data_IF_797351253726
#
_entry.id   IF_797351253726
#
_cell.length_a   1.000
_cell.length_b   1.000
_cell.length_c   1.000
_cell.angle_alpha   90.00
_cell.angle_beta   90.00
_cell.angle_gamma   90.00
#
_symmetry.space_group_name_H-M   'P 1'
#
loop_
_entity.id
_entity.type
_entity.pdbx_description
1 polymer ?
#
# COMPACT_ATOMS: atom_id res chain seq x y z
N UNK A 1 16.81 -18.02 2.06
CA UNK A 1 17.64 -16.95 1.25
C UNK A 1 16.94 -15.65 2.15
N UNK A 2 17.73 -14.48 3.01
CA UNK A 2 17.18 -13.61 3.88
C UNK A 2 17.55 -12.06 2.81
N UNK A 3 16.61 -11.40 2.62
CA UNK A 3 16.59 -10.59 1.84
C UNK A 3 16.88 -9.35 2.44
N UNK A 4 18.51 -8.94 2.36
CA UNK A 4 18.76 -7.07 2.81
C UNK A 4 18.53 -6.40 2.36
N UNK A 5 18.44 -5.42 2.96
CA UNK A 5 18.46 -3.88 2.61
C UNK A 5 19.43 -3.17 2.89
N UNK A 6 20.90 -3.83 3.17
CA UNK A 6 21.69 -2.42 4.01
C UNK A 6 21.74 -1.45 3.22
N UNK A 7 21.84 -0.60 3.83
CA UNK A 7 22.11 1.24 3.32
C UNK A 7 21.11 1.57 2.21
N UNK A 8 20.22 0.75 1.84
CA UNK A 8 19.06 1.25 1.17
C UNK A 8 18.07 1.90 2.08
N UNK A 9 17.39 2.95 1.31
CA UNK A 9 16.62 3.91 1.92
C UNK A 9 15.23 3.94 1.11
N UNK A 10 14.14 3.30 2.17
CA UNK A 10 12.84 3.13 2.08
C UNK A 10 12.14 4.34 2.24
N UNK A 11 11.05 4.71 1.63
CA UNK A 11 10.12 5.90 1.81
C UNK A 11 8.71 5.10 2.19
N UNK A 12 7.81 5.52 3.09
CA UNK A 12 6.99 4.75 3.18
C UNK A 12 5.41 5.90 3.67
N UNK A 13 4.51 6.02 2.82
CA UNK A 13 3.39 6.74 3.28
C UNK A 13 2.16 5.99 3.72
N UNK A 14 2.31 6.81 4.48
CA UNK A 14 0.92 6.36 6.05
C UNK A 14 1.54 5.70 6.55
N UNK A 15 3.12 5.57 6.80
CA UNK A 15 4.17 4.43 7.79
C UNK A 15 3.64 4.92 9.21
N UNK A 16 2.89 5.35 10.00
CA UNK A 16 2.67 5.74 11.31
C UNK A 16 1.54 4.27 11.95
N UNK A 17 0.81 3.74 10.95
CA UNK A 17 0.02 2.78 11.69
C UNK A 17 -0.16 1.75 10.91
N UNK A 18 -0.69 0.26 11.33
CA UNK A 18 -1.64 -0.43 10.44
C UNK A 18 -0.73 -1.05 9.49
N UNK A 19 -1.01 -1.58 7.78
CA UNK A 19 -0.19 -1.90 6.99
C UNK A 19 1.01 -1.03 6.70
N UNK A 20 0.83 0.21 6.53
CA UNK A 20 2.44 1.09 6.52
C UNK A 20 3.59 0.65 7.54
N UNK A 21 3.30 0.86 8.51
CA UNK A 21 4.14 0.90 9.99
C UNK A 21 4.48 -0.56 9.54
N UNK A 22 3.76 -1.74 9.38
CA UNK A 22 4.02 -3.20 9.22
C UNK A 22 5.51 -3.28 8.07
N UNK A 23 5.03 -2.68 7.05
CA UNK A 23 6.15 -2.44 5.50
C UNK A 23 7.60 -1.64 6.08
N UNK A 24 7.33 -0.58 7.19
CA UNK A 24 8.30 0.25 7.11
C UNK A 24 9.42 -0.38 8.05
N UNK A 25 8.59 -0.96 9.05
CA UNK A 25 9.31 -2.33 10.25
C UNK A 25 9.62 -3.43 9.70
N UNK A 26 9.43 -4.18 8.93
CA UNK A 26 9.95 -5.11 7.82
C UNK A 26 10.95 -4.84 7.08
N UNK A 27 11.29 -3.70 6.50
CA UNK A 27 12.26 -2.93 5.71
C UNK A 27 12.75 -2.56 6.60
N UNK A 28 12.77 -2.39 7.79
CA UNK A 28 13.81 -1.92 8.85
C UNK A 28 14.52 -3.11 9.37
N UNK A 29 14.13 -4.57 9.32
CA UNK A 29 14.21 -5.55 9.74
C UNK A 29 15.49 -6.22 9.27
N UNK A 30 15.50 -5.71 7.79
CA UNK A 30 16.12 -6.48 6.62
C UNK A 30 17.08 -5.12 6.39
N UNK A 31 17.28 -4.37 7.09
CA UNK A 31 18.91 -2.63 7.09
C UNK A 31 18.88 -2.04 6.80
N UNK A 32 17.17 -1.63 5.92
CA UNK A 32 16.70 -0.07 5.09
C UNK A 32 17.18 0.49 6.54
N UNK A 33 17.78 1.91 6.42
CA UNK A 33 17.22 3.21 6.45
C UNK A 33 15.88 3.34 6.20
N UNK A 34 14.63 4.28 6.84
CA UNK A 34 13.40 4.10 6.84
C UNK A 34 12.86 5.66 6.98
N UNK A 35 12.00 5.98 6.04
CA UNK A 35 11.31 7.34 6.27
C UNK A 35 9.75 6.71 6.05
N UNK A 36 9.44 7.90 7.11
CA UNK A 36 7.75 7.61 7.14
C UNK A 36 7.00 8.96 7.30
N UNK A 37 5.58 8.86 6.48
CA UNK A 37 5.25 10.04 6.46
C UNK A 37 3.48 9.97 6.74
N UNK A 38 2.95 10.17 7.62
CA UNK A 38 1.80 10.67 8.10
C UNK A 38 1.13 12.16 8.69
N UNK A 39 0.26 12.49 8.51
CA UNK A 39 -0.13 14.03 9.19
C UNK A 39 -0.05 14.41 10.58
N UNK A 40 0.60 13.18 11.31
CA UNK A 40 0.37 12.98 12.98
C UNK A 40 1.33 12.69 13.00
N UNK A 41 2.67 12.67 14.40
CA UNK A 41 3.41 12.10 14.68
C UNK A 41 3.28 11.00 15.32
N UNK A 42 3.71 9.81 14.85
CA UNK A 42 2.73 8.52 15.84
C UNK A 42 4.05 8.81 17.39
N UNK A 43 2.36 7.86 18.29
CA UNK A 43 2.90 8.12 19.63
C UNK A 43 4.60 7.53 19.94
N UNK A 44 5.03 6.73 19.33
CA UNK A 44 6.55 6.40 18.94
C UNK A 44 7.08 6.17 17.68
N UNK A 45 8.78 6.22 17.50
CA UNK A 45 8.95 6.29 16.51
C UNK A 45 10.28 5.25 16.65
N UNK A 46 10.67 4.23 16.24
CA UNK A 46 11.94 4.01 16.32
C UNK A 46 13.49 4.21 15.61
N UNK A 47 14.39 4.07 16.99
CA UNK A 47 15.73 4.58 16.62
C UNK A 47 15.92 4.67 15.31
N UNK A 48 16.77 5.78 14.72
CA UNK A 48 17.18 6.04 13.37
C UNK A 48 15.95 6.02 12.22
N UNK A 49 14.65 6.00 12.59
CA UNK A 49 13.58 6.54 11.68
C UNK A 49 13.57 7.75 10.99
N UNK A 50 13.18 8.18 10.29
CA UNK A 50 12.62 9.69 9.61
C UNK A 50 11.17 9.80 9.57
N UNK A 51 10.94 10.80 10.44
CA UNK A 51 9.53 10.85 10.16
C UNK A 51 9.61 12.86 9.83
N UNK A 52 8.58 12.41 8.60
CA UNK A 52 7.85 14.06 8.20
C UNK A 52 6.44 14.13 8.23
N UNK A 53 6.16 15.53 8.85
CA UNK A 53 4.75 15.83 9.29
C UNK A 53 4.02 16.05 7.62
N UNK A 54 3.49 14.98 7.06
CA UNK A 54 2.79 15.39 5.69
C UNK A 54 1.82 14.84 5.22
N UNK A 55 0.72 15.90 4.46
CA UNK A 55 -0.80 15.47 3.62
C UNK A 55 0.05 14.54 2.13
N UNK A 56 -0.09 14.33 2.02
CA UNK A 56 0.63 13.40 0.74
C UNK A 56 -0.37 13.93 -0.35
N UNK A 57 -1.67 14.55 -0.22
CA UNK A 57 -2.83 15.51 -1.48
C UNK A 57 -1.94 16.78 -1.78
N UNK A 58 -1.10 16.93 -0.93
CA UNK A 58 -0.66 18.59 -1.33
C UNK A 58 0.93 18.66 -1.38
N UNK A 59 0.98 18.73 -2.50
CA UNK A 59 2.54 18.48 -3.50
C UNK A 59 3.58 18.97 -2.77
N UNK A 60 3.45 19.88 -2.03
CA UNK A 60 4.56 20.87 -1.31
C UNK A 60 4.80 19.79 -0.35
N UNK A 61 3.88 19.10 0.76
CA UNK A 61 4.32 18.29 1.34
C UNK A 61 4.72 16.94 1.21
N UNK A 62 4.81 16.39 -0.07
CA UNK A 62 5.24 15.42 -0.73
C UNK A 62 6.70 15.86 -1.31
N UNK A 63 7.23 17.18 -1.43
CA UNK A 63 8.34 17.65 -2.36
C UNK A 63 9.25 17.61 -0.43
N UNK A 64 8.59 18.07 0.69
CA UNK A 64 9.27 17.82 1.61
C UNK A 64 9.76 16.66 2.32
N UNK A 65 9.01 15.86 2.10
CA UNK A 65 9.26 14.09 2.21
C UNK A 65 10.43 14.03 1.46
N UNK A 66 10.24 14.46 0.52
CA UNK A 66 11.72 13.66 -0.89
C UNK A 66 12.72 14.23 0.13
N UNK A 67 12.83 15.86 -0.08
CA UNK A 67 13.61 16.85 0.12
C UNK A 67 14.41 16.21 1.66
N UNK A 68 13.78 15.95 2.96
CA UNK A 68 13.87 15.65 4.20
C UNK A 68 14.40 14.00 3.77
N UNK A 69 14.49 13.53 3.30
CA UNK A 69 14.54 11.81 3.08
C UNK A 69 15.92 12.10 2.69
N UNK A 70 16.33 12.76 1.26
CA UNK A 70 17.46 12.83 0.79
C UNK A 70 18.81 13.81 1.57
N UNK A 71 18.18 14.53 2.06
CA UNK A 71 18.89 15.34 3.34
C UNK A 71 19.71 14.57 4.05
N UNK A 72 18.31 13.61 4.74
CA UNK A 72 18.72 12.83 6.01
C UNK A 72 19.61 11.48 6.01
N UNK A 73 19.58 10.65 4.60
CA UNK A 73 19.81 9.41 3.94
C UNK A 73 21.25 10.06 2.73
N UNK A 74 20.86 10.47 1.89
CA UNK A 74 21.60 10.82 0.69
C UNK A 74 20.62 10.37 -0.88
N UNK A 75 19.52 9.27 -0.56
CA UNK A 75 19.07 9.08 -1.90
C UNK A 75 18.14 7.81 -1.26
N UNK A 76 16.64 8.14 -2.30
CA UNK A 76 15.92 7.24 -1.95
C UNK A 76 15.59 5.95 -3.18
N UNK A 77 15.75 4.52 -2.55
CA UNK A 77 15.92 2.93 -3.25
C UNK A 77 14.31 3.05 -3.58
N UNK A 78 13.58 2.90 -2.36
CA UNK A 78 12.03 2.14 -2.47
C UNK A 78 11.12 3.55 -1.63
N UNK A 79 10.38 3.44 -3.08
CA UNK A 79 9.07 4.33 -2.51
C UNK A 79 7.84 3.81 -2.29
N UNK A 80 6.81 3.78 -1.54
CA UNK A 80 5.77 2.68 -0.59
C UNK A 80 4.77 3.96 -0.79
N UNK A 81 3.95 3.88 -1.65
CA UNK A 81 2.27 4.19 -1.76
C UNK A 81 1.26 3.66 -1.50
N UNK A 82 1.24 3.86 0.18
CA UNK A 82 0.22 3.37 1.16
C UNK A 82 -0.75 3.90 1.63
N UNK A 83 -0.53 5.60 2.07
CA UNK A 83 -1.58 6.06 2.37
C UNK A 83 -2.37 6.12 2.07
N UNK A 84 -3.44 5.73 2.29
CA UNK A 84 -5.10 5.54 1.58
C UNK A 84 -6.16 4.97 2.56
N UNK A 85 -7.16 5.34 2.08
CA UNK A 85 -8.55 4.69 3.02
C UNK A 85 -9.73 5.20 2.45
N UNK A 86 -11.15 4.34 2.85
CA UNK A 86 -12.28 5.61 3.00
C UNK A 86 -13.11 4.76 4.28
N UNK A 87 -13.90 6.22 4.68
CA UNK A 87 -14.76 5.78 5.23
C UNK A 87 -16.15 5.23 4.27
N UNK A 88 -16.53 4.07 4.85
CA UNK A 88 -17.77 3.50 4.45
C UNK A 88 -19.16 4.91 3.80
N UNK A 89 -19.67 4.76 2.50
CA UNK A 89 -20.70 5.59 2.12
C UNK A 89 -21.72 4.93 1.14
N UNK A 90 -22.85 5.95 1.59
CA UNK A 90 -23.84 5.26 0.47
C UNK A 90 -23.66 5.92 -0.92
N UNK A 91 -23.69 5.06 -1.86
CA UNK A 91 -23.31 5.78 -3.38
C UNK A 91 -23.87 6.39 -3.58
N UNK A 92 -25.48 6.05 -3.36
CA UNK A 92 -26.49 7.28 -3.96
C UNK A 92 -26.75 8.28 -3.57
N UNK A 93 -26.26 9.13 -2.58
CA UNK A 93 -26.18 10.05 -1.32
C UNK A 93 -25.03 10.58 -1.12
N UNK A 94 -23.60 9.71 -1.59
CA UNK A 94 -22.23 10.48 -0.97
C UNK A 94 -21.90 11.65 -2.15
N UNK A 95 -21.62 13.00 -1.38
CA UNK A 95 -21.36 13.84 -1.25
C UNK A 95 -20.51 13.96 -2.58
N UNK A 96 -20.44 14.93 -4.28
CA UNK A 96 -19.22 14.63 -4.85
C UNK A 96 -17.85 15.55 -4.36
N UNK A 97 -17.97 16.43 -3.04
CA UNK A 97 -16.68 16.62 -2.39
C UNK A 97 -16.35 15.39 -1.04
N UNK A 98 -16.89 14.06 -0.72
CA UNK A 98 -16.50 13.13 -0.22
C UNK A 98 -15.65 12.48 -1.55
N UNK A 99 -16.54 12.25 -2.70
CA UNK A 99 -16.17 11.33 -4.09
C UNK A 99 -14.46 12.10 -4.19
N UNK A 100 -14.23 13.82 -4.87
CA UNK A 100 -13.10 13.49 -4.96
C UNK A 100 -12.17 13.57 -4.01
N UNK A 101 -12.53 13.99 -2.51
CA UNK A 101 -11.57 13.77 -1.40
C UNK A 101 -11.02 12.31 -1.46
N UNK A 102 -11.61 11.20 -1.72
CA UNK A 102 -11.23 9.91 -1.39
C UNK A 102 -10.09 9.84 -3.06
N UNK A 103 -10.84 10.17 -4.27
CA UNK A 103 -9.89 10.05 -5.33
C UNK A 103 -8.71 10.70 -5.18
N UNK A 104 -8.82 12.28 -4.66
CA UNK A 104 -7.45 13.00 -4.39
C UNK A 104 -6.44 12.12 -3.58
N UNK A 105 -6.93 11.29 -2.19
CA UNK A 105 -5.84 10.54 -1.48
C UNK A 105 -5.87 9.06 -2.29
N UNK A 106 -6.49 8.58 -2.95
CA UNK A 106 -6.16 7.05 -2.97
C UNK A 106 -5.50 6.65 -4.51
N UNK A 107 -5.69 7.99 -5.73
CA UNK A 107 -5.16 7.91 -7.16
C UNK A 107 -4.18 8.96 -7.38
N UNK A 108 -4.78 10.35 -7.02
CA UNK A 108 -3.91 11.54 -7.54
C UNK A 108 -2.58 11.24 -6.51
N UNK A 109 -3.04 11.71 -5.43
CA UNK A 109 -1.67 11.29 -4.41
C UNK A 109 -0.71 10.62 -4.47
N UNK A 110 -0.82 8.92 -4.77
CA UNK A 110 0.27 8.16 -5.05
C UNK A 110 0.83 8.50 -6.24
N UNK A 111 0.05 8.90 -7.25
CA UNK A 111 0.77 9.72 -8.74
C UNK A 111 1.63 10.63 -8.61
N UNK A 112 1.62 11.67 -7.67
CA UNK A 112 2.29 12.42 -7.68
C UNK A 112 3.60 12.30 -6.93
N UNK A 113 3.38 11.30 -5.89
CA UNK A 113 4.22 10.73 -4.81
C UNK A 113 5.48 9.90 -5.92
N UNK A 114 4.51 9.13 -6.83
CA UNK A 114 5.46 8.44 -7.57
C UNK A 114 6.35 9.28 -8.55
N UNK A 115 5.83 10.53 -8.97
CA UNK A 115 6.47 11.23 -10.03
C UNK A 115 7.71 12.04 -9.45
N UNK A 116 7.73 12.32 -8.29
CA UNK A 116 8.82 12.73 -7.70
C UNK A 116 9.47 11.74 -7.07
N UNK A 117 9.56 10.99 -6.43
CA UNK A 117 10.17 9.69 -6.07
C UNK A 117 11.02 9.25 -7.28
N UNK A 118 10.01 8.86 -8.83
CA UNK A 118 10.99 8.72 -9.68
C UNK A 118 11.93 9.96 -10.22
N UNK A 119 11.70 11.37 -10.01
CA UNK A 119 12.79 12.29 -10.73
C UNK A 119 14.14 11.85 -9.95
N UNK A 120 14.11 11.68 -8.78
CA UNK A 120 15.22 11.05 -8.24
C UNK A 120 16.10 9.94 -8.49
N UNK A 121 15.05 8.97 -8.39
CA UNK A 121 15.79 7.81 -8.42
C UNK A 121 15.80 7.46 -9.72
N UNK A 122 15.78 8.69 -10.86
CA UNK A 122 16.37 8.70 -12.28
C UNK A 122 17.48 9.13 -12.41
N UNK A 123 17.82 10.16 -11.48
CA UNK A 123 19.27 10.44 -11.29
C UNK A 123 20.38 9.69 -10.14
N UNK A 124 19.94 8.73 -9.64
CA UNK A 124 20.80 7.59 -9.38
C UNK A 124 21.63 5.99 -9.99
N UNK A 125 22.65 5.75 -9.88
CA UNK A 125 23.09 4.55 -10.72
C UNK A 125 22.34 3.92 -10.98
N UNK A 126 21.70 3.26 -9.37
CA UNK A 126 20.91 1.82 -8.74
C UNK A 126 19.37 2.27 -9.38
N UNK A 127 19.11 3.42 -9.81
CA UNK A 127 17.42 3.53 -9.99
C UNK A 127 16.66 3.10 -8.89
N UNK A 128 15.62 2.51 -8.95
CA UNK A 128 14.57 2.42 -8.02
C UNK A 128 13.55 1.82 -8.25
N UNK A 129 12.66 1.44 -7.35
CA UNK A 129 11.59 0.47 -6.86
C UNK A 129 10.20 1.41 -6.03
N UNK A 130 9.14 1.74 -7.23
CA UNK A 130 7.88 1.98 -6.38
C UNK A 130 7.06 1.06 -6.24
N UNK A 131 6.37 0.97 -5.21
CA UNK A 131 5.60 -0.14 -4.45
C UNK A 131 4.01 0.75 -4.32
N UNK A 132 2.73 0.38 -5.32
CA UNK A 132 1.50 1.01 -4.85
C UNK A 132 0.52 0.14 -3.78
N UNK A 133 -0.04 0.15 -3.11
CA UNK A 133 -0.59 -0.28 -2.14
C UNK A 133 -1.86 -0.34 -2.85
N UNK A 134 -2.48 -0.83 -3.72
CA UNK A 134 -4.04 -1.39 -4.22
C UNK A 134 -4.83 -2.38 -3.42
N UNK A 135 -6.10 -2.48 -3.44
CA UNK A 135 -6.83 -3.18 -2.84
C UNK A 135 -7.85 -4.49 -3.92
N UNK A 136 -8.48 -5.58 -3.37
CA UNK A 136 -9.59 -5.88 -4.05
C UNK A 136 -10.80 -5.07 -4.33
N UNK A 137 -10.92 -3.89 -3.93
CA UNK A 137 -11.64 -3.41 -3.88
C UNK A 137 -11.57 -2.44 -5.54
N UNK A 138 -10.21 -2.87 -6.02
CA UNK A 138 -10.10 -2.20 -7.58
C UNK A 138 -10.03 -3.19 -8.04
N UNK A 139 -10.21 -3.98 -8.09
CA UNK A 139 -10.94 -5.55 -9.06
C UNK A 139 -11.53 -6.29 -9.05
N UNK A 140 -12.79 -5.92 -8.26
CA UNK A 140 -14.10 -6.45 -7.69
C UNK A 140 -14.96 -5.29 -7.43
N UNK A 141 -16.40 -5.89 -7.03
CA UNK A 141 -17.17 -4.61 -6.75
C UNK A 141 -16.57 -4.64 -5.03
N UNK A 142 -17.25 -2.91 -5.21
CA UNK A 142 -17.13 -2.53 -3.42
C UNK A 142 -18.45 -1.91 -3.09
N UNK A 143 -18.70 -2.58 -2.46
CA UNK A 143 -20.10 -1.99 -2.23
C UNK A 143 -19.60 -0.86 -0.99
N UNK A 144 -21.15 0.30 -0.56
CA UNK A 144 -20.28 1.27 -0.14
C UNK A 144 -19.08 1.68 0.09
N UNK A 145 -18.23 1.61 -0.84
CA UNK A 145 -16.61 2.27 -1.29
C UNK A 145 -16.90 2.40 -2.46
N UNK A 146 -17.49 3.25 -2.93
CA UNK A 146 -17.54 3.05 -4.61
C UNK A 146 -16.19 3.80 -5.44
N UNK A 147 -15.96 5.08 -4.75
CA UNK A 147 -14.85 6.25 -4.79
C UNK A 147 -13.90 6.09 -4.54
N UNK A 148 -13.48 4.93 -3.22
CA UNK A 148 -12.16 4.06 -3.33
C UNK A 148 -11.54 2.89 -4.37
N UNK A 149 -12.89 2.51 -4.73
CA UNK A 149 -13.10 1.14 -5.12
C UNK A 149 -12.29 1.89 -6.82
N UNK A 150 -13.21 2.43 -7.16
CA UNK A 150 -12.30 3.48 -8.74
C UNK A 150 -11.19 3.75 -8.71
N UNK A 151 -10.84 4.50 -7.49
CA UNK A 151 -9.68 5.13 -7.55
C UNK A 151 -8.25 4.17 -7.44
N UNK A 152 -8.62 3.04 -6.52
CA UNK A 152 -7.89 1.43 -6.76
C UNK A 152 -7.40 1.06 -8.04
N UNK A 153 -8.55 0.43 -8.92
CA UNK A 153 -8.63 0.39 -9.89
C UNK A 153 -7.76 1.01 -10.76
N UNK A 154 -7.78 2.86 -10.53
CA UNK A 154 -7.36 3.72 -11.46
C UNK A 154 -5.50 3.46 -11.14
N UNK A 155 -5.08 3.30 -9.67
CA UNK A 155 -3.66 3.03 -9.47
C UNK A 155 -3.64 1.76 -10.20
N UNK A 156 -3.82 0.50 -9.95
CA UNK A 156 -3.80 -0.52 -11.14
C UNK A 156 -2.84 0.00 -12.83
N UNK A 157 -4.27 0.82 -12.93
CA UNK A 157 -3.48 1.39 -14.59
C UNK A 157 -2.75 2.60 -14.36
N UNK A 158 -2.82 3.17 -13.56
CA UNK A 158 -1.40 4.35 -13.35
C UNK A 158 0.15 3.28 -12.88
N UNK A 159 -0.31 2.45 -12.22
CA UNK A 159 1.06 1.75 -12.11
C UNK A 159 1.54 1.21 -13.48
N UNK A 160 1.01 0.35 -14.78
CA UNK A 160 1.20 -0.05 -15.59
C UNK A 160 1.69 0.25 -16.50
N UNK A 161 1.11 1.88 -16.52
CA UNK A 161 1.62 3.16 -17.21
C UNK A 161 3.20 3.58 -16.77
N UNK A 162 3.26 3.98 -15.65
CA UNK A 162 4.39 4.33 -14.52
C UNK A 162 5.38 3.28 -15.13
N UNK A 163 5.27 2.02 -14.95
CA UNK A 163 6.29 0.42 -15.10
C UNK A 163 7.10 1.12 -16.51
N UNK A 164 5.83 1.65 -17.66
CA UNK A 164 6.48 1.74 -19.21
C UNK A 164 7.52 2.88 -19.16
N UNK A 165 6.93 4.09 -18.72
CA UNK A 165 7.54 5.49 -18.79
C UNK A 165 8.85 5.69 -17.80
N UNK A 166 8.61 4.91 -16.65
CA UNK A 166 9.88 4.96 -15.53
C UNK A 166 10.97 3.85 -16.08
N UNK A 167 11.06 2.93 -16.66
CA UNK A 167 11.88 2.13 -17.29
C UNK A 167 12.87 3.02 -18.36
N UNK A 168 14.26 1.82 -17.98
CA UNK A 168 14.49 1.05 -17.67
C UNK A 168 15.36 1.09 -16.16
N UNK A 169 15.37 2.29 -15.59
CA UNK A 169 15.88 3.02 -14.20
C UNK A 169 15.12 2.38 -13.13
N UNK A 170 13.81 2.47 -13.68
CA UNK A 170 12.72 2.67 -12.11
C UNK A 170 11.15 1.05 -12.61
N UNK A 171 11.58 0.63 -11.50
CA UNK A 171 9.76 -0.45 -11.63
C UNK A 171 8.95 -0.15 -10.81
N UNK A 172 7.79 -0.28 -11.00
CA UNK A 172 6.72 0.27 -10.55
C UNK A 172 5.70 -0.94 -10.37
N UNK A 173 5.45 -1.75 -9.63
CA UNK A 173 4.71 -2.53 -9.39
C UNK A 173 3.08 -2.24 -7.92
N UNK A 174 2.17 -2.84 -8.19
CA UNK A 174 1.32 -3.15 -7.17
C UNK A 174 0.86 -4.10 -6.33
N UNK A 175 1.02 -4.13 -5.25
CA UNK A 175 0.37 -4.92 -4.17
C UNK A 175 -1.25 -5.07 -4.13
N UNK A 176 -2.30 -6.27 -4.58
CA UNK A 176 -3.87 -5.68 -4.32
C UNK A 176 -3.80 -6.58 -2.96
N UNK A 177 -4.32 -5.98 -1.98
CA UNK A 177 -4.59 -6.46 -0.79
C UNK A 177 -5.90 -6.24 -0.39
N UNK A 178 -5.93 -7.61 0.05
CA UNK A 178 -7.26 -8.48 0.45
C UNK A 178 -7.67 -7.49 2.01
N UNK A 179 -8.51 -8.49 2.96
CA UNK A 179 -8.56 -8.35 4.02
C UNK A 179 -7.28 -8.57 5.11
N UNK A 180 -7.00 -7.57 5.79
CA UNK A 180 -5.85 -7.05 6.80
C UNK A 180 -6.07 -6.74 8.42
N UNK A 181 -5.65 -7.75 9.01
CA UNK A 181 -6.12 -7.39 10.54
C UNK A 181 -4.82 -6.12 10.65
N UNK A 182 -5.67 -5.02 11.42
CA UNK A 182 -4.86 -3.58 11.52
C UNK A 182 -5.83 -3.32 13.14
N UNK A 183 -4.55 -2.47 13.78
CA UNK A 183 -5.40 -1.93 15.16
C UNK A 183 -6.90 -1.29 14.84
N UNK A 184 -7.21 -1.02 13.56
CA UNK A 184 -8.45 -0.63 13.00
C UNK A 184 -9.53 -1.36 12.60
N UNK A 185 -8.98 -2.87 12.62
CA UNK A 185 -10.17 -3.69 12.07
C UNK A 185 -11.69 -3.38 12.62
N UNK A 186 -11.28 -3.24 14.39
CA UNK A 186 -12.71 -2.96 15.12
C UNK A 186 -13.55 -2.16 14.19
N UNK A 187 -13.08 -1.20 13.89
CA UNK A 187 -14.22 -0.03 13.09
C UNK A 187 -14.65 -0.55 12.08
N UNK A 188 -14.65 -1.40 11.32
CA UNK A 188 -15.06 -2.33 10.30
C UNK A 188 -15.94 -3.60 10.37
N UNK A 189 -15.07 -4.49 11.31
CA UNK A 189 -15.81 -5.72 11.71
C UNK A 189 -15.95 -6.11 13.04
N UNK A 190 -16.53 -5.14 13.61
CA UNK A 190 -16.70 -5.56 15.11
C UNK A 190 -15.55 -5.90 16.03
N UNK A 191 -16.19 -6.65 17.29
CA UNK A 191 -15.01 -6.92 17.98
C UNK A 191 -14.77 -8.40 17.59
N UNK A 192 -14.18 -9.08 18.37
CA UNK A 192 -13.27 -10.07 18.08
C UNK A 192 -14.14 -11.43 17.39
N UNK A 193 -15.45 -11.82 17.81
CA UNK A 193 -15.86 -12.26 17.59
C UNK A 193 -16.31 -12.50 15.74
N UNK A 194 -16.87 -11.00 15.37
CA UNK A 194 -16.86 -10.31 14.10
C UNK A 194 -15.79 -10.39 13.10
N UNK A 195 -14.55 -9.98 13.93
CA UNK A 195 -13.07 -10.63 13.02
C UNK A 195 -13.24 -11.78 12.63
N UNK A 196 -13.00 -12.58 13.37
CA UNK A 196 -12.85 -13.94 13.17
C UNK A 196 -13.69 -14.85 12.32
N UNK A 197 -15.11 -14.15 12.37
CA UNK A 197 -16.03 -14.62 11.23
C UNK A 197 -15.27 -14.24 9.75
N UNK A 198 -15.00 -12.70 9.48
CA UNK A 198 -14.75 -12.05 8.46
C UNK A 198 -13.42 -13.04 8.15
N UNK A 199 -12.38 -13.03 8.80
CA UNK A 199 -11.11 -14.09 8.89
C UNK A 199 -11.78 -15.52 7.91
N UNK A 200 -12.91 -16.28 8.87
CA UNK A 200 -12.94 -17.39 8.31
C UNK A 200 -13.65 -17.47 6.65
N UNK A 201 -13.92 -16.07 5.58
CA UNK A 201 -14.48 -16.28 5.09
C UNK A 201 -13.53 -16.12 3.73
N UNK A 202 -11.88 -16.36 4.28
CA UNK A 202 -10.47 -15.96 3.45
C UNK A 202 -10.08 -17.77 3.21
N UNK A 203 -10.11 -18.32 2.00
CA UNK A 203 -9.08 -19.29 2.02
C UNK A 203 -8.44 -19.72 2.79
N UNK A 204 -7.15 -18.86 3.46
CA UNK A 204 -6.27 -19.59 4.27
C UNK A 204 -6.91 -19.16 5.32
N UNK A 205 -7.89 -18.75 6.18
CA UNK A 205 -8.64 -19.25 7.08
C UNK A 205 -8.70 -18.13 8.37
N UNK A 206 -7.73 -16.95 7.98
CA UNK A 206 -7.63 -16.03 8.68
C UNK A 206 -7.28 -14.49 8.05
N UNK A 207 -7.48 -13.39 8.30
CA UNK A 207 -7.09 -12.19 7.69
C UNK A 207 -5.71 -11.55 7.58
N UNK A 208 -5.03 -11.52 6.44
CA UNK A 208 -3.47 -11.18 6.37
C UNK A 208 -3.11 -9.90 7.60
N UNK A 209 -1.87 -10.46 8.10
CA UNK A 209 -1.34 -9.60 9.17
C UNK A 209 -1.00 -8.48 7.85
N UNK A 210 -0.52 -7.18 8.31
CA UNK A 210 0.52 -6.32 8.28
C UNK A 210 1.85 -6.81 7.33
N UNK A 211 2.65 -7.66 7.96
CA UNK A 211 3.69 -8.71 7.94
C UNK A 211 3.84 -9.14 6.32
N UNK A 212 2.14 -9.82 6.27
CA UNK A 212 2.12 -10.46 4.65
C UNK A 212 2.16 -9.69 3.89
N UNK A 213 1.96 -8.59 4.02
CA UNK A 213 1.82 -7.61 3.02
C UNK A 213 3.53 -6.72 2.97
N UNK A 214 3.63 -6.50 3.90
CA UNK A 214 5.48 -6.21 4.01
C UNK A 214 6.34 -7.23 3.50
N UNK A 215 6.41 -8.42 3.61
CA UNK A 215 7.02 -9.22 3.02
C UNK A 215 7.19 -9.52 0.95
N UNK A 216 5.77 -9.16 0.43
CA UNK A 216 5.69 -9.16 -0.93
C UNK A 216 5.77 -7.74 -1.46
N UNK A 217 6.34 -6.49 -0.22
CA UNK A 217 7.04 -5.50 -0.73
C UNK A 217 8.44 -5.71 -0.98
N UNK A 218 9.01 -6.49 0.01
CA UNK A 218 10.40 -6.42 -0.14
C UNK A 218 10.62 -7.69 -1.12
N UNK A 219 9.90 -8.25 -1.40
CA UNK A 219 10.49 -8.94 -2.71
C UNK A 219 10.14 -8.14 -3.98
N UNK A 220 9.35 -7.22 -4.19
CA UNK A 220 9.12 -6.27 -5.35
C UNK A 220 10.42 -5.19 -5.48
N UNK A 221 10.51 -4.83 -4.24
CA UNK A 221 11.57 -3.86 -3.98
C UNK A 221 12.82 -4.78 -4.32
N UNK A 222 13.72 -5.97 -4.10
CA UNK A 222 14.77 -6.61 -4.21
C UNK A 222 15.11 -7.00 -5.43
N UNK A 223 16.60 -7.56 -5.68
CA UNK A 223 17.05 -7.89 -7.07
C UNK A 223 16.32 -9.19 -7.40
N UNK A 224 15.28 -9.63 -6.68
CA UNK A 224 14.67 -11.16 -7.18
C UNK A 224 13.49 -10.67 -8.30
N UNK A 225 12.89 -9.44 -7.65
CA UNK A 225 12.03 -8.79 -9.00
C UNK A 225 12.40 -7.78 -9.84
N UNK A 226 13.90 -7.77 -10.26
CA UNK A 226 14.88 -7.30 -10.93
C UNK A 226 13.79 -7.34 -12.61
N UNK A 227 13.47 -8.33 -12.96
CA UNK A 227 12.58 -8.58 -14.09
C UNK A 227 10.89 -8.17 -13.93
N UNK A 228 10.49 -7.52 -12.46
CA UNK A 228 8.77 -7.34 -12.47
C UNK A 228 8.74 -5.97 -12.51
N UNK A 229 7.99 -5.80 -13.16
CA UNK A 229 7.67 -4.20 -13.45
C UNK A 229 5.66 -3.75 -14.09
N UNK A 230 5.33 -3.58 -13.45
CA UNK A 230 3.84 -3.31 -13.85
C UNK A 230 3.22 -4.35 -13.19
N UNK A 231 3.59 -5.08 -12.63
CA UNK A 231 2.68 -6.13 -11.94
C UNK A 231 1.97 -5.95 -10.78
N UNK A 232 0.33 -6.37 -11.15
CA UNK A 232 -0.10 -6.57 -9.67
C UNK A 232 -0.17 -8.07 -9.14
N UNK A 233 -0.02 -7.86 -7.48
CA UNK A 233 0.45 -8.57 -7.58
C UNK A 233 -0.76 -9.39 -6.20
N UNK A 234 -1.47 -10.33 -6.13
CA UNK A 234 -2.47 -10.00 -5.26
C UNK A 234 -2.24 -10.97 -4.05
N UNK A 235 -2.55 -10.10 -2.63
CA UNK A 235 -2.14 -10.56 -1.27
C UNK A 235 -3.50 -10.60 -0.90
N UNK A 236 -4.39 -11.81 -0.43
CA UNK A 236 -5.63 -11.82 -0.30
C UNK A 236 -5.60 -13.36 0.44
N UNK A 237 -5.34 -14.01 0.47
CA UNK A 237 -5.68 -15.69 1.10
C UNK A 237 -6.64 -16.43 0.10
N UNK A 238 -6.13 -16.14 -0.95
CA UNK A 238 -7.14 -16.78 -1.65
C UNK A 238 -8.52 -15.84 -2.49
N UNK A 239 -8.83 -15.06 -1.79
CA UNK A 239 -10.17 -13.87 -2.11
C UNK A 239 -10.66 -13.94 -1.34
N UNK A 240 -12.51 -13.77 -1.63
CA UNK A 240 -12.91 -14.37 -0.67
C UNK A 240 -14.06 -15.37 -1.63
N UNK A 241 -14.61 -16.54 -0.61
CA UNK A 241 -15.52 -17.42 -1.10
C UNK A 241 -16.47 -16.52 -2.31
N UNK A 242 -17.57 -17.04 -3.29
CA UNK A 242 -18.31 -17.07 -4.19
C UNK A 242 -19.56 -17.08 -2.76
N UNK A 243 -20.16 -16.07 -2.61
CA UNK A 243 -21.28 -16.44 -1.39
C UNK A 243 -22.73 -17.64 -1.97
N UNK A 244 -22.54 -17.85 -3.26
CA UNK A 244 -23.34 -18.94 -3.61
C UNK A 244 -22.96 -20.44 -2.84
N UNK A 245 -21.68 -20.47 -2.85
CA UNK A 245 -21.55 -21.63 -2.30
C UNK A 245 -22.04 -22.05 -0.61
N UNK A 246 -22.04 -20.94 0.05
CA UNK A 246 -22.68 -21.16 1.04
C UNK A 246 -24.29 -21.11 1.62
N UNK A 247 -25.11 -21.11 0.51
CA UNK A 247 -26.80 -20.65 -0.33
C UNK A 247 -26.55 -22.65 -0.17
N UNK A 248 -25.60 -22.66 -1.10
CA UNK A 248 -26.02 -24.17 -1.80
C UNK A 248 -26.26 -25.20 -0.88
N UNK A 249 -27.56 -26.27 -0.90
CA UNK A 249 -27.72 -27.39 -0.41
C UNK A 249 -26.84 -28.81 -0.69
N UNK A 250 -25.69 -28.82 -1.81
CA UNK A 250 -24.94 -29.68 -1.94
C UNK A 250 -24.48 -30.70 -0.52
N UNK A 251 -23.81 -31.86 -1.23
CA UNK A 251 -23.43 -32.89 -0.14
C UNK A 251 -21.91 -32.81 0.00
N UNK A 252 -21.15 -32.32 -1.04
CA UNK A 252 -19.90 -32.18 -1.11
C UNK A 252 -19.18 -30.38 -1.04
N UNK A 253 -18.66 -30.38 0.43
CA UNK A 253 -17.97 -29.48 0.86
C UNK A 253 -16.41 -30.01 0.70
N UNK A 254 -15.64 -29.54 -0.21
CA UNK A 254 -14.46 -29.88 -0.59
C UNK A 254 -13.40 -29.67 0.94
#
# INVERSE_FOLDING_TARGET
MELAFDGQVVAVTGGCRGIGRGIAQRFADAGAHVAICCRHEPESLPDGWLFVGADVREPDDVDAVIDRTRERFGRIDVWVNNAGGSPPADTATASPRFTAGIIALNLAAPIVCAQRANAVMQEQDGGGSIVNIASVSGVRASPATLAYGAAKAGLLNATKTMAVEFAPKVRVNAVVVGLVLTEQAHLFYGDEEGTAAVGATVPLGRMADPSDVADVCLFLASPLARYVTGAEVLVHGGGERPAYMDAAKGTRRP
#
